data_IF_664615843444
#
_entry.id   IF_664615843444
#
_cell.length_a   1.000
_cell.length_b   1.000
_cell.length_c   1.000
_cell.angle_alpha   90.00
_cell.angle_beta   90.00
_cell.angle_gamma   90.00
#
_symmetry.space_group_name_H-M   'P 1'
#
loop_
_entity.id
_entity.type
_entity.pdbx_description
1 polymer ?
#
# COMPACT_ATOMS: atom_id res chain seq x y z
N UNK A 1 -28.56 -20.13 18.03
CA UNK A 1 -27.93 -21.36 18.55
C UNK A 1 -26.36 -21.13 18.20
N UNK A 2 -25.58 -20.34 19.46
CA UNK A 2 -24.43 -20.29 19.03
C UNK A 2 -23.36 -21.60 20.09
N UNK A 3 -22.86 -22.03 19.78
CA UNK A 3 -22.31 -23.14 19.96
C UNK A 3 -20.73 -22.58 20.80
N UNK A 4 -20.23 -22.67 22.04
CA UNK A 4 -18.50 -22.34 22.55
C UNK A 4 -17.90 -23.54 22.24
N UNK A 5 -17.98 -24.18 21.44
CA UNK A 5 -16.97 -25.69 21.20
C UNK A 5 -16.13 -24.90 20.36
N UNK A 6 -14.87 -25.24 19.63
CA UNK A 6 -13.90 -24.76 18.84
C UNK A 6 -13.72 -26.03 18.09
N UNK A 7 -13.03 -25.74 16.75
CA UNK A 7 -12.44 -26.55 15.80
C UNK A 7 -11.17 -26.50 16.31
N UNK A 8 -10.39 -28.44 16.17
CA UNK A 8 -8.98 -28.03 16.69
C UNK A 8 -8.22 -29.30 15.68
N UNK A 9 -7.60 -28.51 15.20
CA UNK A 9 -6.49 -28.92 13.96
C UNK A 9 -4.89 -29.21 14.66
N UNK A 10 -4.52 -30.39 14.54
CA UNK A 10 -2.69 -30.35 14.36
C UNK A 10 -2.52 -30.68 13.23
N UNK A 11 -1.12 -30.15 12.84
CA UNK A 11 -0.94 -29.47 11.66
C UNK A 11 1.35 -30.48 11.96
N UNK A 12 1.28 -31.30 11.54
CA UNK A 12 2.93 -31.46 12.22
C UNK A 12 4.27 -30.52 11.26
N UNK A 13 5.09 -30.11 11.78
CA UNK A 13 5.79 -28.85 11.80
C UNK A 13 6.21 -29.36 10.72
N UNK A 14 7.09 -28.47 9.11
CA UNK A 14 7.96 -28.79 8.60
C UNK A 14 9.32 -27.62 8.96
N UNK A 15 10.83 -28.09 8.32
CA UNK A 15 11.35 -27.01 8.21
C UNK A 15 11.35 -25.77 6.91
N UNK A 16 10.28 -26.63 6.17
CA UNK A 16 9.47 -25.47 5.43
C UNK A 16 8.55 -24.41 5.53
N UNK A 17 8.42 -24.53 6.75
CA UNK A 17 6.97 -23.55 7.33
C UNK A 17 7.76 -22.07 7.01
N UNK A 18 7.09 -21.26 6.31
CA UNK A 18 7.39 -19.74 6.43
C UNK A 18 6.34 -18.75 7.38
N UNK A 19 5.48 -18.70 7.76
CA UNK A 19 4.80 -18.04 8.23
C UNK A 19 3.43 -18.65 8.59
N UNK A 20 2.74 -18.06 10.02
CA UNK A 20 1.63 -17.89 10.06
C UNK A 20 0.68 -16.35 10.36
N UNK A 21 -0.86 -16.45 9.85
CA UNK A 21 -1.02 -15.29 10.18
C UNK A 21 -2.54 -15.62 10.35
N UNK A 22 -2.62 -14.80 12.25
CA UNK A 22 -4.30 -14.90 12.07
C UNK A 22 -5.18 -13.79 12.16
N UNK A 23 -6.39 -13.56 11.75
CA UNK A 23 -6.64 -12.45 11.44
C UNK A 23 -8.04 -12.13 11.84
N UNK A 24 -8.82 -11.41 12.01
CA UNK A 24 -10.17 -11.48 11.83
C UNK A 24 -10.59 -11.22 10.68
N UNK A 25 -12.44 -10.60 10.45
CA UNK A 25 -13.36 -11.16 9.42
C UNK A 25 -12.81 -9.63 8.81
N UNK A 26 -12.32 -8.58 9.61
CA UNK A 26 -11.89 -6.98 8.69
C UNK A 26 -11.15 -7.02 7.65
N UNK A 27 -10.18 -8.79 8.12
CA UNK A 27 -9.14 -8.46 6.85
C UNK A 27 -10.03 -9.97 5.62
N UNK A 28 -10.40 -10.54 6.18
CA UNK A 28 -11.08 -11.64 5.08
C UNK A 28 -11.92 -11.56 4.30
N UNK A 29 -12.42 -10.81 4.88
CA UNK A 29 -13.65 -9.78 4.58
C UNK A 29 -13.17 -9.54 2.98
N UNK A 30 -11.62 -9.06 3.45
CA UNK A 30 -11.32 -7.70 1.91
C UNK A 30 -10.25 -8.45 0.93
N UNK A 31 -9.82 -9.38 1.54
CA UNK A 31 -8.88 -10.06 1.05
C UNK A 31 -8.48 -11.57 1.18
N UNK A 32 -8.42 -12.44 0.03
CA UNK A 32 -8.24 -13.55 0.07
C UNK A 32 -7.24 -14.53 0.63
N UNK A 33 -7.24 -15.46 0.90
CA UNK A 33 -6.00 -16.20 1.69
C UNK A 33 -4.69 -16.09 0.66
N UNK A 34 -4.65 -16.43 -0.42
CA UNK A 34 -3.66 -16.67 -1.15
C UNK A 34 -3.39 -14.85 -1.73
N UNK A 35 -4.40 -14.73 -1.84
CA UNK A 35 -3.71 -12.20 -1.76
C UNK A 35 -2.84 -11.62 -0.18
N UNK A 36 -3.57 -12.05 0.66
CA UNK A 36 -2.73 -12.25 1.87
C UNK A 36 -1.35 -12.88 1.92
N UNK A 37 -1.43 -14.15 1.49
CA UNK A 37 -0.29 -14.95 1.88
C UNK A 37 0.95 -14.24 0.95
N UNK A 38 0.30 -13.76 -0.49
CA UNK A 38 1.40 -13.73 -1.36
C UNK A 38 2.02 -12.02 -1.04
N UNK A 39 0.97 -11.33 -0.48
CA UNK A 39 1.63 -9.80 0.04
C UNK A 39 2.36 -10.07 1.08
N UNK A 40 1.96 -10.50 2.14
CA UNK A 40 2.78 -11.05 3.58
C UNK A 40 4.36 -11.07 3.15
N UNK A 41 4.61 -12.72 2.18
CA UNK A 41 5.46 -12.60 2.13
C UNK A 41 6.21 -11.64 0.79
N UNK A 42 5.69 -11.11 -0.08
CA UNK A 42 6.22 -9.86 -0.13
C UNK A 42 6.41 -8.60 0.68
N UNK A 43 6.26 -8.88 1.05
CA UNK A 43 6.65 -7.72 2.56
C UNK A 43 7.64 -7.96 3.01
N UNK A 44 7.45 -9.39 3.69
CA UNK A 44 8.78 -9.63 4.46
C UNK A 44 10.19 -9.56 3.32
N UNK A 45 10.16 -9.48 2.62
CA UNK A 45 11.52 -9.61 1.42
C UNK A 45 11.90 -7.59 1.51
N UNK A 46 11.08 -6.66 2.06
CA UNK A 46 11.22 -5.47 1.72
C UNK A 46 11.03 -4.58 3.49
N UNK A 47 10.69 -5.42 4.32
CA UNK A 47 10.30 -5.04 5.76
C UNK A 47 11.10 -5.38 6.81
N UNK A 48 12.37 -4.54 7.26
CA UNK A 48 12.86 -5.20 8.74
C UNK A 48 12.14 -5.46 10.02
N UNK A 49 10.62 -5.23 9.93
CA UNK A 49 9.91 -5.17 11.11
C UNK A 49 8.94 -5.79 10.82
N UNK A 50 8.32 -6.85 11.73
CA UNK A 50 6.86 -7.60 11.54
C UNK A 50 5.78 -6.26 11.86
N UNK A 51 6.04 -5.17 12.55
CA UNK A 51 5.01 -4.57 13.12
C UNK A 51 4.57 -3.57 11.61
N UNK A 52 5.67 -3.36 10.87
CA UNK A 52 5.50 -2.42 9.46
C UNK A 52 4.45 -3.38 8.16
N UNK A 53 4.90 -4.66 8.51
CA UNK A 53 4.21 -5.98 7.51
C UNK A 53 2.62 -5.51 8.07
N UNK A 54 2.57 -5.87 9.03
CA UNK A 54 0.96 -5.70 9.97
C UNK A 54 0.28 -4.35 9.70
N UNK A 55 1.09 -3.48 9.71
CA UNK A 55 0.63 -2.40 9.49
C UNK A 55 -0.06 -1.95 7.95
N UNK A 56 0.84 -2.84 7.20
CA UNK A 56 0.72 -2.27 5.82
C UNK A 56 -0.53 -3.41 5.13
N UNK A 57 -0.68 -4.48 5.97
CA UNK A 57 -1.92 -5.77 5.73
C UNK A 57 -3.15 -4.37 6.74
N UNK A 58 -3.19 -4.24 7.45
CA UNK A 58 -3.80 -3.29 7.76
C UNK A 58 -4.74 -2.26 6.90
N UNK A 59 -3.86 -1.15 6.36
CA UNK A 59 -4.02 0.19 5.64
C UNK A 59 -4.52 -0.70 4.45
N UNK A 60 -3.87 -1.82 4.02
CA UNK A 60 -4.67 -2.50 2.35
C UNK A 60 -5.75 -2.65 2.32
N UNK A 61 -6.43 -3.53 3.78
CA UNK A 61 -7.61 -4.01 3.62
C UNK A 61 -8.81 -2.60 4.02
N UNK A 62 -7.89 -1.17 4.84
CA UNK A 62 -8.51 -0.25 4.72
C UNK A 62 -8.78 0.38 3.42
N UNK A 63 -8.00 -0.21 2.54
CA UNK A 63 -7.83 0.61 1.21
C UNK A 63 -8.58 -0.12 0.12
N UNK A 64 -9.24 -1.46 0.43
CA UNK A 64 -10.10 -2.22 -0.16
C UNK A 64 -11.33 -2.30 0.49
N UNK A 65 -11.62 -1.76 1.38
CA UNK A 65 -13.17 -1.15 1.83
C UNK A 65 -13.66 -1.45 3.49
N UNK A 66 -12.64 -1.96 3.87
CA UNK A 66 -12.74 -2.68 5.33
C UNK A 66 -13.68 -1.54 6.17
N UNK A 67 -14.84 -1.91 6.56
CA UNK A 67 -15.26 -0.86 7.35
C UNK A 67 -15.50 -1.21 9.11
N UNK A 68 -14.25 -2.52 9.31
CA UNK A 68 -14.67 -3.24 10.63
C UNK A 68 -13.49 -2.70 11.40
N UNK A 69 -13.69 -3.81 12.73
CA UNK A 69 -12.01 -3.71 13.31
C UNK A 69 -11.46 -4.34 12.82
N UNK A 70 -10.04 -4.17 12.60
CA UNK A 70 -9.06 -5.07 11.77
C UNK A 70 -8.25 -5.39 13.04
N UNK A 71 -7.80 -6.55 12.71
CA UNK A 71 -6.38 -7.31 14.09
C UNK A 71 -6.07 -8.27 12.99
N UNK A 72 -4.29 -8.07 13.08
CA UNK A 72 -3.80 -9.63 12.68
C UNK A 72 -2.73 -9.42 13.45
N UNK A 73 -2.22 -11.12 13.58
CA UNK A 73 -0.53 -11.22 13.88
C UNK A 73 -0.04 -12.21 12.80
N UNK A 74 1.28 -11.37 12.86
CA UNK A 74 2.22 -12.38 11.70
C UNK A 74 3.16 -13.25 12.86
N UNK A 75 3.26 -14.41 12.22
CA UNK A 75 4.18 -15.59 13.08
C UNK A 75 5.23 -15.51 11.92
N UNK A 76 6.54 -15.69 12.34
CA UNK A 76 7.27 -15.74 11.34
C UNK A 76 8.32 -17.15 11.78
N UNK A 77 8.15 -18.00 11.26
CA UNK A 77 9.69 -19.05 11.58
C UNK A 77 11.16 -19.08 10.36
N UNK A 78 11.78 -20.46 10.81
CA UNK A 78 12.91 -20.11 10.05
C UNK A 78 13.24 -19.97 8.65
N UNK A 79 11.69 -20.50 7.68
CA UNK A 79 11.64 -20.59 6.68
C UNK A 79 10.98 -19.44 6.09
N UNK A 80 10.68 -18.58 6.98
CA UNK A 80 10.04 -17.12 6.13
C UNK A 80 11.19 -16.46 5.46
N UNK A 81 10.38 -15.98 4.32
CA UNK A 81 10.85 -15.04 3.26
C UNK A 81 12.49 -14.09 3.92
N UNK A 82 13.09 -13.88 3.70
CA UNK A 82 14.86 -12.89 4.16
C UNK A 82 14.28 -11.58 3.16
N UNK A 83 14.93 -10.74 3.98
CA UNK A 83 15.41 -9.36 2.70
C UNK A 83 16.34 -10.05 1.73
N UNK A 84 15.69 -9.16 0.96
CA UNK A 84 16.53 -9.18 -0.56
C UNK A 84 16.57 -8.00 -1.46
N UNK A 85 17.77 -7.64 -1.57
CA UNK A 85 18.23 -6.07 -2.21
C UNK A 85 17.74 -6.43 -3.30
N UNK A 86 17.34 -7.16 -4.62
CA UNK A 86 16.54 -7.18 -5.29
C UNK A 86 15.06 -6.62 -4.86
N UNK A 87 14.82 -7.11 -4.09
CA UNK A 87 13.18 -6.35 -3.96
C UNK A 87 13.23 -5.45 -3.44
N UNK A 88 14.21 -4.94 -2.64
CA UNK A 88 14.28 -3.34 -2.22
C UNK A 88 14.42 -2.52 -3.25
N UNK A 89 15.49 -2.93 -4.08
CA UNK A 89 15.56 -2.16 -5.29
C UNK A 89 14.67 -1.60 -6.28
N UNK A 90 13.67 -3.19 -6.33
CA UNK A 90 12.10 -3.19 -7.09
C UNK A 90 11.45 -2.06 -6.59
N UNK A 91 11.45 -2.20 -5.09
CA UNK A 91 10.40 -1.43 -3.96
C UNK A 91 11.17 -0.05 -4.42
N UNK A 92 11.65 0.41 -4.34
CA UNK A 92 12.42 1.95 -4.68
C UNK A 92 11.89 2.23 -6.13
N UNK A 93 12.33 2.28 -7.29
CA UNK A 93 11.96 2.12 -8.45
C UNK A 93 10.51 2.14 -8.83
N UNK A 94 9.66 1.34 -8.23
CA UNK A 94 8.13 1.39 -7.80
C UNK A 94 8.18 2.75 -7.36
N UNK A 95 8.44 3.06 -6.23
CA UNK A 95 7.58 4.53 -5.65
C UNK A 95 8.16 5.30 -6.15
N UNK A 96 9.61 5.41 -7.34
CA UNK A 96 9.92 6.72 -8.09
C UNK A 96 9.06 6.11 -9.13
N UNK A 97 8.39 5.53 -9.91
CA UNK A 97 7.86 5.44 -10.88
C UNK A 97 6.30 6.09 -10.60
N UNK A 98 5.67 5.75 -9.35
CA UNK A 98 4.33 5.88 -8.57
C UNK A 98 4.31 7.93 -8.52
N UNK A 99 5.84 8.04 -8.25
CA UNK A 99 6.17 9.37 -7.94
C UNK A 99 5.75 10.26 -9.05
N UNK A 100 6.72 9.71 -9.91
CA UNK A 100 6.66 10.49 -11.29
C UNK A 100 5.48 10.46 -12.13
N UNK A 101 4.48 9.48 -11.82
CA UNK A 101 3.15 9.22 -12.12
C UNK A 101 2.43 9.95 -11.28
N UNK A 102 2.68 10.11 -10.67
CA UNK A 102 1.63 11.41 -10.21
C UNK A 102 1.71 12.70 -10.60
N UNK A 103 2.46 12.80 -10.30
CA UNK A 103 3.22 14.33 -11.01
C UNK A 103 2.51 14.70 -12.35
N UNK A 104 2.50 13.70 -13.08
CA UNK A 104 2.52 14.13 -14.62
C UNK A 104 0.82 13.75 -14.73
N UNK A 105 0.26 13.13 -13.79
CA UNK A 105 -1.52 13.50 -13.79
C UNK A 105 -2.02 14.27 -13.23
N UNK A 106 -0.97 14.87 -11.95
CA UNK A 106 -1.42 16.33 -11.09
C UNK A 106 -1.09 17.67 -12.02
N UNK A 107 -0.40 17.52 -13.09
CA UNK A 107 -0.06 18.41 -14.26
C UNK A 107 -1.04 18.66 -15.42
N UNK A 108 -1.68 17.52 -15.71
CA UNK A 108 -2.47 17.07 -16.60
C UNK A 108 -4.02 17.92 -16.21
N UNK A 109 -4.22 17.33 -14.94
CA UNK A 109 -5.45 17.48 -14.28
C UNK A 109 -5.44 18.84 -14.15
N UNK A 110 -4.48 19.56 -13.94
CA UNK A 110 -4.56 20.80 -13.42
C UNK A 110 -4.18 22.01 -14.57
N UNK A 111 -4.08 21.54 -15.53
CA UNK A 111 -4.57 21.94 -16.90
C UNK A 111 -5.81 22.54 -17.59
N UNK A 112 -6.82 21.47 -16.69
CA UNK A 112 -8.24 21.33 -17.18
C UNK A 112 -9.04 22.76 -16.22
N UNK A 113 -8.36 23.77 -15.59
CA UNK A 113 -8.78 24.68 -14.91
C UNK A 113 -8.98 24.88 -13.38
N UNK A 114 -9.28 23.58 -12.65
CA UNK A 114 -8.95 23.31 -11.41
C UNK A 114 -8.07 22.59 -11.14
N UNK A 115 -8.14 22.96 -8.95
CA UNK A 115 -6.96 22.44 -8.90
C UNK A 115 -7.60 20.38 -8.48
N UNK A 116 -7.11 19.78 -9.56
CA UNK A 116 -7.35 18.24 -9.30
C UNK A 116 -7.28 17.66 -7.17
N UNK A 117 -8.21 16.99 -6.97
CA UNK A 117 -8.62 16.36 -6.18
C UNK A 117 -7.59 15.31 -5.92
N UNK A 118 -7.43 14.35 -4.71
CA UNK A 118 -6.92 12.70 -4.75
C UNK A 118 -7.81 12.07 -5.39
N UNK A 119 -8.88 11.82 -5.20
CA UNK A 119 -9.82 11.04 -5.49
C UNK A 119 -9.39 10.94 -7.34
N UNK A 120 -9.38 11.88 -7.71
CA UNK A 120 -9.20 12.34 -9.68
C UNK A 120 -8.26 11.72 -9.81
N UNK A 121 -6.94 11.50 -8.99
CA UNK A 121 -5.85 11.46 -9.66
C UNK A 121 -5.92 9.86 -9.23
N UNK A 122 -6.28 9.57 -8.42
CA UNK A 122 -6.50 7.77 -8.34
C UNK A 122 -7.06 7.24 -8.75
N UNK A 123 -8.40 8.00 -9.43
CA UNK A 123 -9.34 6.95 -10.33
C UNK A 123 -7.81 6.96 -12.15
N UNK A 124 -7.56 8.11 -12.00
CA UNK A 124 -7.08 8.07 -13.48
C UNK A 124 -5.87 7.09 -13.19
N UNK A 125 -4.90 6.80 -11.73
CA UNK A 125 -3.86 5.83 -11.21
C UNK A 125 -4.35 4.98 -11.87
N UNK A 126 -5.67 4.21 -11.12
CA UNK A 126 -6.37 2.98 -11.20
C UNK A 126 -6.87 2.58 -12.49
N UNK A 127 -6.94 3.42 -13.65
CA UNK A 127 -6.89 3.19 -14.99
C UNK A 127 -5.45 3.09 -15.39
N UNK A 128 -4.69 3.11 -14.93
CA UNK A 128 -3.21 2.88 -15.80
C UNK A 128 -2.72 1.31 -15.69
N UNK A 129 -2.20 0.86 -16.20
CA UNK A 129 -1.00 -0.47 -16.25
C UNK A 129 0.12 0.16 -15.33
N UNK A 130 0.08 -0.30 -14.16
CA UNK A 130 1.60 0.12 -13.18
C UNK A 130 1.91 -1.25 -12.75
N UNK A 131 3.33 -1.80 -13.63
CA UNK A 131 4.12 -3.16 -13.53
C UNK A 131 4.57 -2.80 -12.48
N UNK A 132 4.77 -4.09 -11.67
CA UNK A 132 5.74 -3.97 -10.38
C UNK A 132 4.61 -4.08 -9.10
N UNK A 133 3.48 -4.05 -9.10
CA UNK A 133 2.85 -3.61 -8.08
C UNK A 133 2.71 -4.75 -6.79
N UNK A 134 2.78 -4.88 -5.59
CA UNK A 134 2.94 -6.05 -4.84
C UNK A 134 1.57 -6.95 -5.40
N UNK A 135 1.84 -8.14 -4.60
CA UNK A 135 1.05 -9.35 -5.53
C UNK A 135 -0.13 -9.54 -4.12
N UNK A 136 -1.34 -9.64 -4.52
CA UNK A 136 -2.12 -9.46 -3.65
C UNK A 136 -2.60 -8.52 -2.97
N UNK A 137 -1.58 -6.95 -3.05
CA UNK A 137 -2.28 -5.47 -2.65
C UNK A 137 -2.10 -4.84 -3.93
N UNK A 138 -1.66 -5.17 -4.83
CA UNK A 138 -2.03 -3.83 -6.00
C UNK A 138 -1.86 -2.67 -5.55
N UNK A 139 -2.49 -1.56 -6.31
CA UNK A 139 -2.52 -0.84 -6.09
C UNK A 139 -3.04 0.13 -4.91
N UNK A 140 -3.79 -0.54 -4.00
CA UNK A 140 -4.09 -0.30 -2.84
C UNK A 140 -2.94 -0.23 -1.76
N UNK A 141 -2.33 -1.00 -1.44
CA UNK A 141 -1.01 -1.42 -1.11
C UNK A 141 0.10 -0.28 -1.10
N UNK A 142 0.12 0.80 -2.14
CA UNK A 142 0.79 1.37 -2.61
C UNK A 142 0.02 2.72 -2.39
N UNK A 143 -0.93 3.14 -1.97
CA UNK A 143 -2.08 4.03 -1.51
C UNK A 143 -1.27 4.98 -0.54
N UNK A 144 -0.64 5.01 0.27
CA UNK A 144 0.10 5.78 1.12
C UNK A 144 0.98 6.98 0.84
N UNK A 145 1.89 6.00 -0.76
CA UNK A 145 3.17 6.64 -1.33
C UNK A 145 2.37 7.32 -2.38
N UNK A 146 1.41 7.12 -3.24
CA UNK A 146 0.90 7.89 -3.96
C UNK A 146 -0.10 9.43 -2.85
N UNK A 147 -0.79 8.70 -2.11
CA UNK A 147 -1.25 10.29 -0.87
C UNK A 147 -0.01 11.01 -0.89
N UNK A 148 1.37 10.73 -0.23
CA UNK A 148 2.48 11.33 -0.17
C UNK A 148 2.78 12.33 -1.20
N UNK A 149 2.91 11.58 -2.30
CA UNK A 149 3.46 12.16 -3.70
C UNK A 149 2.58 13.34 -3.87
N UNK A 150 0.99 12.84 -4.01
CA UNK A 150 -0.41 13.74 -4.03
C UNK A 150 0.02 15.68 -3.26
N UNK A 151 0.42 15.27 -2.02
CA UNK A 151 0.44 16.20 -1.54
C UNK A 151 1.41 16.98 -1.56
N UNK A 152 2.63 16.11 -1.74
CA UNK A 152 3.78 17.01 -2.20
C UNK A 152 3.77 17.72 -3.31
N UNK A 153 3.23 17.49 -4.40
CA UNK A 153 2.89 18.44 -5.90
C UNK A 153 1.63 19.11 -5.52
N UNK A 154 0.74 18.99 -4.75
CA UNK A 154 -0.08 20.28 -3.97
C UNK A 154 0.92 21.11 -3.59
N UNK A 155 1.68 21.20 -2.72
CA UNK A 155 2.09 21.77 -1.61
C UNK A 155 3.31 23.03 -2.60
N UNK A 156 3.80 22.30 -3.86
CA UNK A 156 5.04 22.70 -4.59
C UNK A 156 4.42 23.75 -5.56
N UNK A 157 3.06 23.32 -6.24
CA UNK A 157 2.44 23.97 -7.34
C UNK A 157 1.94 25.21 -5.68
N UNK A 158 1.64 24.89 -4.90
CA UNK A 158 0.70 26.75 -4.34
C UNK A 158 2.13 27.28 -3.82
N UNK A 159 3.59 26.74 -3.61
CA UNK A 159 4.63 27.75 -3.54
C UNK A 159 5.04 28.58 -4.82
N UNK A 160 4.67 27.54 -5.67
CA UNK A 160 5.20 28.37 -7.03
C UNK A 160 4.28 29.35 -7.51
N UNK A 161 2.91 29.20 -7.33
CA UNK A 161 1.84 29.93 -7.59
C UNK A 161 2.10 31.69 -6.69
N UNK A 162 2.70 31.09 -5.17
CA UNK A 162 2.51 32.55 -4.24
C UNK A 162 3.78 33.04 -4.54
N UNK A 163 5.11 32.55 -5.51
CA UNK A 163 5.98 33.19 -6.27
C UNK A 163 5.47 34.02 -6.65
N UNK A 164 5.21 33.90 -7.80
CA UNK A 164 4.51 34.42 -8.97
C UNK A 164 3.40 35.76 -8.79
N UNK A 165 2.68 35.55 -7.59
CA UNK A 165 2.07 36.76 -7.25
C UNK A 165 2.81 37.67 -6.27
N UNK A 166 4.01 36.83 -5.57
CA UNK A 166 4.69 37.90 -5.18
C UNK A 166 5.49 39.09 -5.40
N UNK A 167 6.15 38.15 -6.44
CA UNK A 167 7.01 39.33 -8.36
C UNK A 167 6.10 39.94 -8.49
N UNK A 168 4.60 39.68 -9.03
CA UNK A 168 4.09 41.02 -9.33
C UNK A 168 3.65 42.24 -8.42
N UNK A 169 3.71 41.98 -7.32
CA UNK A 169 3.50 42.79 -6.48
C UNK A 169 4.45 43.91 -6.32
N UNK A 170 5.92 44.03 -6.87
CA UNK A 170 7.14 44.32 -6.34
C UNK A 170 7.99 44.72 -7.86
N UNK A 171 6.73 45.32 -8.77
CA UNK A 171 6.65 46.11 -10.15
C UNK A 171 6.24 47.22 -10.17
#
# INVERSE_FOLDING_TARGET
>A
MVSPEPEISAVERSPADEFIVLACDGVWDTVSNEELCAFVRSRLRVCTDLRDVCSQVIDLCLYKGSLDNISIIVVCFPGAPQLSPEALHQEAELEDYLESKVAEIFEELSGRGDEPDLLSVLTVLASAEIPGLPPGGGLQSKRNCIISAYYQQKEARKARLAQELGSADST
#
